data_IF_216820069929
#
_entry.id   IF_216820069929
#
_cell.length_a   1.000
_cell.length_b   1.000
_cell.length_c   1.000
_cell.angle_alpha   90.00
_cell.angle_beta   90.00
_cell.angle_gamma   90.00
#
_symmetry.space_group_name_H-M   'P 1'
#
loop_
_entity.id
_entity.type
_entity.pdbx_description
1 polymer ?
#
# COMPACT_ATOMS: atom_id res chain seq x y z
N UNK A 1 8.35 3.68 -15.58
CA UNK A 1 6.96 3.71 -14.46
C UNK A 1 7.65 2.91 -13.16
N UNK A 2 6.19 3.77 -12.42
CA UNK A 2 6.75 3.60 -10.76
C UNK A 2 7.42 1.58 -10.63
N UNK A 3 8.04 1.61 -10.05
CA UNK A 3 8.49 0.19 -9.62
C UNK A 3 8.69 0.28 -8.03
N UNK A 4 7.35 0.61 -7.38
CA UNK A 4 6.83 0.75 -6.06
C UNK A 4 7.69 -0.75 -5.45
N UNK A 5 8.53 -0.74 -4.50
CA UNK A 5 9.34 -1.66 -3.92
C UNK A 5 8.68 -1.84 -1.98
N UNK A 6 8.82 -3.10 -1.55
CA UNK A 6 8.73 -3.59 -0.52
C UNK A 6 8.69 -2.27 0.88
N UNK A 7 10.43 -2.22 1.01
CA UNK A 7 10.69 -0.60 1.63
C UNK A 7 10.44 0.78 1.38
N UNK A 8 9.41 0.68 0.21
CA UNK A 8 8.86 2.07 0.00
C UNK A 8 7.38 2.06 0.28
N UNK A 9 6.63 0.91 -0.19
CA UNK A 9 5.62 1.25 0.97
C UNK A 9 5.12 1.00 2.12
N UNK A 10 6.38 0.24 2.61
CA UNK A 10 6.95 0.22 4.53
C UNK A 10 6.86 1.43 5.07
N UNK A 11 7.90 2.10 4.19
CA UNK A 11 8.51 3.53 4.92
C UNK A 11 6.95 4.58 4.57
N UNK A 12 6.10 4.85 3.62
CA UNK A 12 4.85 5.02 3.04
C UNK A 12 3.99 4.61 3.96
N UNK A 13 3.68 3.98 4.32
CA UNK A 13 2.56 3.37 5.58
C UNK A 13 3.50 4.15 6.81
N UNK A 14 4.18 3.64 6.88
CA UNK A 14 4.79 4.22 8.74
C UNK A 14 4.78 5.88 8.79
N UNK A 15 4.98 6.81 7.62
CA UNK A 15 4.97 8.09 7.34
C UNK A 15 3.76 8.24 7.32
N UNK A 16 2.57 7.63 6.67
CA UNK A 16 0.93 7.48 6.83
C UNK A 16 0.48 7.75 8.16
N UNK A 17 1.34 6.57 8.90
CA UNK A 17 0.43 6.17 10.73
C UNK A 17 1.36 7.82 11.31
N UNK A 18 2.24 8.14 10.85
CA UNK A 18 3.08 9.45 11.80
C UNK A 18 2.46 11.18 11.39
N UNK A 19 1.56 11.00 10.19
CA UNK A 19 1.13 12.34 9.96
C UNK A 19 0.09 12.49 10.79
N UNK A 20 -0.06 13.70 11.19
CA UNK A 20 -1.05 13.87 12.21
C UNK A 20 -2.62 13.48 11.36
N UNK A 21 -3.49 13.06 12.03
CA UNK A 21 -4.68 13.36 11.24
C UNK A 21 -5.48 14.79 10.99
N UNK A 22 -4.83 14.99 11.81
CA UNK A 22 -5.35 16.75 11.63
C UNK A 22 -4.75 17.69 11.02
N UNK A 23 -3.80 16.84 10.14
CA UNK A 23 -3.10 17.33 9.32
C UNK A 23 -3.10 17.20 7.97
N UNK A 24 -3.89 17.67 6.85
CA UNK A 24 -4.52 17.38 5.52
C UNK A 24 -2.36 17.13 4.93
N UNK A 25 -2.29 16.17 4.35
CA UNK A 25 -0.95 15.20 3.79
C UNK A 25 -1.48 15.79 2.24
N UNK A 26 -1.03 16.06 1.65
CA UNK A 26 -0.79 16.97 0.05
C UNK A 26 -1.28 15.99 -0.81
N UNK A 27 -0.61 14.08 -0.41
CA UNK A 27 -0.51 13.40 -0.90
C UNK A 27 -2.11 12.50 -0.37
N UNK A 28 -2.91 12.47 0.47
CA UNK A 28 -4.35 11.43 0.66
C UNK A 28 -5.50 12.14 1.27
N UNK A 29 -6.43 11.39 0.92
CA UNK A 29 -8.15 11.41 1.41
C UNK A 29 -7.99 10.65 2.08
N UNK A 30 -6.63 9.88 2.94
CA UNK A 30 -7.11 9.32 4.28
C UNK A 30 -5.55 8.05 4.35
N UNK A 31 -4.72 8.38 5.22
CA UNK A 31 -3.89 7.45 5.20
C UNK A 31 -4.20 5.98 6.07
N UNK A 32 -5.52 6.19 6.86
CA UNK A 32 -5.40 4.58 7.64
C UNK A 32 -6.67 3.87 6.57
N UNK A 33 -7.46 4.16 5.69
CA UNK A 33 -7.98 3.51 4.87
C UNK A 33 -6.91 2.16 3.60
N UNK A 34 -5.98 2.61 3.35
CA UNK A 34 -4.82 2.09 2.49
C UNK A 34 -4.75 0.78 2.67
N UNK A 35 -3.84 0.04 3.63
CA UNK A 35 -4.21 -1.49 3.61
C UNK A 35 -5.10 -2.48 3.19
N UNK A 36 -6.25 -1.42 3.69
CA UNK A 36 -7.81 -2.28 3.63
C UNK A 36 -8.48 -2.47 2.00
N UNK A 37 -8.10 -1.68 1.47
CA UNK A 37 -8.78 -1.58 0.01
C UNK A 37 -7.30 -3.04 -0.69
N UNK A 38 -6.68 -3.43 -0.30
CA UNK A 38 -5.21 -4.24 -0.99
C UNK A 38 -5.67 -5.77 -0.32
N UNK A 39 -5.66 -5.58 0.79
CA UNK A 39 -5.85 -7.28 1.62
C UNK A 39 -7.32 -7.27 1.70
N UNK A 40 -7.49 -8.72 1.71
CA UNK A 40 -8.86 -9.36 1.92
C UNK A 40 -8.86 -10.16 3.31
N UNK A 41 -7.17 -10.70 3.39
CA UNK A 41 -7.03 -11.62 4.50
C UNK A 41 -6.99 -10.59 6.04
N UNK A 42 -8.03 -10.83 6.80
CA UNK A 42 -7.94 -10.52 8.58
C UNK A 42 -6.94 -10.15 9.32
N UNK A 43 -6.25 -11.34 9.30
CA UNK A 43 -4.91 -11.55 10.13
C UNK A 43 -3.75 -11.19 9.20
N UNK A 44 -3.50 -10.84 7.85
CA UNK A 44 -2.55 -10.02 7.15
C UNK A 44 -3.15 -8.51 7.17
N UNK A 45 -4.17 -8.04 7.46
CA UNK A 45 -4.52 -6.72 7.92
C UNK A 45 -4.40 -6.33 9.28
N UNK A 46 -4.37 -7.58 10.32
CA UNK A 46 -3.94 -7.33 11.65
C UNK A 46 -2.74 -6.87 11.87
N UNK A 47 -1.73 -8.16 11.32
CA UNK A 47 -0.22 -7.78 11.66
C UNK A 47 0.05 -7.06 10.88
N UNK A 48 -0.40 -6.35 10.05
CA UNK A 48 0.26 -5.31 8.66
C UNK A 48 0.12 -4.23 9.96
N UNK A 49 -1.20 -3.46 10.27
CA UNK A 49 -1.68 -2.51 11.01
C UNK A 49 -0.78 -2.23 12.33
N UNK A 50 -0.32 -3.44 13.54
CA UNK A 50 0.23 -3.75 14.03
C UNK A 50 1.32 -2.92 14.06
N UNK A 51 2.13 -3.97 13.08
CA UNK A 51 3.14 -3.37 12.56
C UNK A 51 3.79 -1.83 12.51
N UNK A 52 3.04 -1.47 11.22
CA UNK A 52 3.01 -0.01 11.00
C UNK A 52 2.66 0.79 12.56
N UNK A 53 1.58 0.76 13.07
CA UNK A 53 1.50 1.43 14.69
C UNK A 53 2.63 1.64 15.72
N UNK A 54 3.29 0.03 15.77
CA UNK A 54 4.50 -0.04 16.26
C UNK A 54 5.66 0.90 15.93
N UNK A 55 6.00 0.76 14.71
CA UNK A 55 7.37 1.61 13.75
C UNK A 55 6.95 3.34 13.73
N UNK A 56 5.59 3.39 13.66
CA UNK A 56 4.99 4.74 13.59
C UNK A 56 5.76 5.63 15.06
N UNK A 57 5.53 4.84 15.90
CA UNK A 57 5.60 5.17 17.80
C UNK A 57 7.23 4.70 18.06
N UNK A 58 8.01 4.04 17.48
CA UNK A 58 9.18 3.61 18.33
C UNK A 58 8.90 2.77 18.92
N UNK A 59 8.22 2.06 18.91
CA UNK A 59 7.86 0.58 20.20
C UNK A 59 8.31 -0.46 18.72
N UNK A 60 8.59 -1.66 19.70
CA UNK A 60 8.72 -3.13 19.02
C UNK A 60 8.13 -4.08 18.72
N UNK A 61 7.87 -4.22 17.37
CA UNK A 61 6.76 -5.21 16.99
C UNK A 61 6.70 -6.56 17.83
N UNK A 62 7.81 -6.95 17.99
CA UNK A 62 7.92 -8.63 18.92
C UNK A 62 7.36 -8.38 20.12
N UNK A 63 8.06 -7.05 20.68
CA UNK A 63 7.39 -6.68 22.18
C UNK A 63 6.03 -6.82 22.12
N UNK A 64 5.28 -5.91 21.62
CA UNK A 64 3.27 -5.80 21.48
C UNK A 64 3.08 -7.50 20.39
N UNK A 65 3.67 -8.05 20.00
CA UNK A 65 3.28 -9.39 20.13
C UNK A 65 3.33 -9.95 20.93
N UNK A 66 4.48 -9.95 21.88
CA UNK A 66 3.94 -11.02 23.07
C UNK A 66 3.45 -10.55 24.01
N UNK A 67 2.58 -9.26 24.19
CA UNK A 67 1.94 -8.71 24.91
C UNK A 67 0.94 -9.25 24.73
N UNK A 68 0.48 -9.46 23.19
CA UNK A 68 -0.79 -9.65 23.01
C UNK A 68 -0.89 -11.20 22.37
N UNK A 69 -0.45 -11.98 23.09
CA UNK A 69 -0.24 -13.50 22.68
C UNK A 69 -0.23 -13.88 21.57
N UNK A 70 0.65 -13.19 20.51
CA UNK A 70 0.70 -13.49 19.07
C UNK A 70 1.58 -13.58 18.90
N UNK A 71 1.66 -15.41 18.41
CA UNK A 71 3.47 -15.47 17.65
C UNK A 71 4.21 -14.42 17.12
N UNK A 72 4.96 -14.20 17.28
CA UNK A 72 6.10 -13.52 16.36
C UNK A 72 6.35 -13.70 14.60
N UNK A 73 6.71 -15.04 15.03
CA UNK A 73 6.62 -15.66 13.69
C UNK A 73 5.78 -15.62 12.80
N UNK A 74 4.41 -16.14 13.08
CA UNK A 74 3.12 -15.64 12.40
C UNK A 74 2.85 -14.81 12.01
N UNK A 75 2.99 -13.45 13.06
CA UNK A 75 2.65 -12.09 12.52
C UNK A 75 3.66 -11.16 12.08
N UNK A 76 4.91 -11.82 11.68
CA UNK A 76 6.22 -11.04 11.07
C UNK A 76 6.24 -11.76 9.17
N UNK A 77 5.20 -13.52 9.19
CA UNK A 77 5.08 -13.65 7.87
C UNK A 77 3.74 -12.92 7.38
N UNK A 78 2.51 -12.73 8.28
CA UNK A 78 1.68 -12.28 7.87
C UNK A 78 1.75 -10.39 7.17
N UNK A 79 2.82 -10.27 8.28
CA UNK A 79 3.53 -9.09 7.66
C UNK A 79 3.76 -8.48 6.35
N UNK A 80 4.74 -9.55 5.84
CA UNK A 80 5.74 -10.07 4.91
C UNK A 80 4.98 -9.53 3.61
N UNK A 81 3.95 -11.25 3.34
CA UNK A 81 2.52 -11.54 2.80
C UNK A 81 2.12 -10.33 2.52
N UNK A 82 1.32 -9.47 3.17
CA UNK A 82 1.00 -8.06 3.47
C UNK A 82 1.56 -6.87 2.52
N UNK A 83 2.82 -7.04 2.67
CA UNK A 83 3.62 -5.83 1.79
C UNK A 83 3.97 -6.15 0.55
N UNK A 84 3.97 -7.81 0.41
CA UNK A 84 4.48 -7.99 -0.91
C UNK A 84 3.15 -8.12 -1.70
N UNK A 85 2.14 -8.29 -1.16
CA UNK A 85 0.67 -8.38 -2.06
C UNK A 85 0.11 -6.81 -2.29
N UNK A 86 0.72 -6.03 -1.46
CA UNK A 86 0.25 -4.20 -1.52
C UNK A 86 1.21 -3.78 -3.22
N UNK A 87 2.29 -4.38 -3.06
CA UNK A 87 3.59 -4.01 -3.54
C UNK A 87 3.16 -4.54 -5.10
N UNK A 88 2.71 -5.44 -5.48
CA UNK A 88 2.24 -6.29 -6.59
C UNK A 88 0.88 -5.56 -6.99
N UNK A 89 0.16 -4.66 -6.13
CA UNK A 89 -1.15 -4.81 -6.51
C UNK A 89 -1.04 -3.17 -7.27
N UNK A 90 -0.11 -2.80 -5.88
CA UNK A 90 0.22 -1.13 -6.59
C UNK A 90 0.84 -0.83 -8.14
N UNK A 91 1.65 -2.05 -8.01
CA UNK A 91 2.74 -1.88 -9.59
C UNK A 91 1.72 -2.55 -10.29
N UNK A 92 0.78 -3.40 -9.99
CA UNK A 92 -0.61 -3.34 -11.25
C UNK A 92 -1.37 -2.78 -12.02
N UNK A 93 -1.84 -2.13 -10.82
CA UNK A 93 -2.56 -0.92 -11.01
C UNK A 93 -1.47 0.54 -12.13
N UNK A 94 -0.52 0.88 -11.91
CA UNK A 94 0.08 1.41 -12.20
C UNK A 94 0.49 1.23 -13.58
N UNK A 95 0.98 0.10 -14.00
CA UNK A 95 0.87 -0.49 -15.31
C UNK A 95 -0.47 -0.62 -16.34
N UNK A 96 -1.57 -0.76 -15.68
CA UNK A 96 -2.76 -0.70 -16.42
C UNK A 96 -3.12 0.82 -16.68
N UNK A 97 -2.87 1.76 -15.68
CA UNK A 97 -3.40 2.73 -15.74
C UNK A 97 -1.89 3.53 -17.09
N UNK A 98 -0.73 2.92 -17.23
CA UNK A 98 -0.24 3.44 -17.89
C UNK A 98 -0.24 2.75 -19.60
N UNK A 99 -0.92 1.58 -19.61
CA UNK A 99 -1.76 0.89 -20.92
C UNK A 99 -3.09 1.89 -21.30
N UNK A 100 -3.65 1.96 -20.54
CA UNK A 100 -5.08 2.85 -20.84
C UNK A 100 -4.83 3.89 -21.13
N UNK A 101 -3.62 4.51 -20.89
CA UNK A 101 -3.33 5.72 -21.82
C UNK A 101 -2.33 5.57 -22.92
N UNK A 102 -1.76 4.69 -22.52
CA UNK A 102 -1.55 4.73 -24.32
C UNK A 102 -2.83 3.92 -25.19
N UNK A 103 -3.93 3.23 -24.70
CA UNK A 103 -5.08 3.58 -25.87
C UNK A 103 -5.26 4.45 -26.05
N UNK A 104 -5.97 5.05 -25.03
CA UNK A 104 -6.62 6.74 -25.26
C UNK A 104 -5.80 7.75 -26.17
N UNK A 105 -4.50 7.65 -26.60
CA UNK A 105 -3.87 8.27 -27.59
C UNK A 105 -3.47 7.55 -28.90
N UNK A 106 -4.66 6.18 -29.40
CA UNK A 106 -4.20 5.67 -30.23
C UNK A 106 -5.37 5.74 -31.09
N UNK A 107 -6.55 6.14 -30.39
CA UNK A 107 -7.84 6.55 -31.21
C UNK A 107 -7.72 7.68 -31.91
N UNK A 108 -7.00 8.50 -32.01
CA UNK A 108 -6.81 10.47 -32.05
C UNK A 108 -6.26 10.65 -34.05
N UNK A 109 -5.57 9.17 -34.62
CA UNK A 109 -5.69 9.61 -36.14
C UNK A 109 -6.32 8.61 -36.94
N UNK A 110 -7.44 9.10 -37.52
CA UNK A 110 -7.76 9.29 -38.53
C UNK A 110 -9.16 10.16 -39.26
N UNK A 111 -9.00 11.60 -39.35
CA UNK A 111 -10.34 12.49 -40.53
C UNK A 111 -10.22 11.37 -41.89
N UNK A 112 -10.76 10.86 -42.39
CA UNK A 112 -11.00 10.27 -43.23
C UNK A 112 -11.60 10.83 -44.26
N UNK A 113 -10.85 11.49 -45.10
CA UNK A 113 -11.46 12.44 -46.36
C UNK A 113 -12.15 11.92 -47.40
N UNK A 114 -13.23 12.53 -47.41
CA UNK A 114 -14.66 11.66 -48.53
C UNK A 114 -14.49 13.31 -49.50
N UNK A 115 -13.17 13.23 -50.24
CA UNK A 115 -13.56 14.12 -51.67
C UNK A 115 -14.28 12.84 -52.54
#
# INVERSE_FOLDING_TARGET
MPNWTVPDVERWMVQAERADPRRRNPGEARPLTWPDRFLTDPDQKRSLKLYVWCAARGYAFSGLCKRRGIPYTSARRERDAALERITRLLNLQDSLVAEGHLVAHADVNDPVDFG
#
